data_IF_867516935105
#
_entry.id   IF_867516935105
#
_cell.length_a   1.000
_cell.length_b   1.000
_cell.length_c   1.000
_cell.angle_alpha   90.00
_cell.angle_beta   90.00
_cell.angle_gamma   90.00
#
_symmetry.space_group_name_H-M   'P 1'
#
loop_
_entity.id
_entity.type
_entity.pdbx_description
1 polymer ?
#
# COMPACT_ATOMS: atom_id res chain seq x y z
N UNK A 1 -8.25 -28.70 5.99
CA UNK A 1 -7.90 -28.01 5.00
C UNK A 1 -6.22 -27.63 5.27
N UNK A 2 -5.32 -27.32 4.81
CA UNK A 2 -3.88 -26.32 4.66
C UNK A 2 -4.19 -25.21 4.64
N UNK A 3 -3.71 -24.24 5.62
CA UNK A 3 -3.31 -22.72 5.00
C UNK A 3 -3.06 -22.45 3.54
N UNK A 4 -2.05 -23.38 2.99
CA UNK A 4 -1.54 -23.66 1.59
C UNK A 4 -2.83 -23.67 0.58
N UNK A 5 -3.56 -24.78 0.87
CA UNK A 5 -5.00 -25.47 0.28
C UNK A 5 -5.79 -23.97 -0.26
N UNK A 6 -5.91 -23.08 1.53
CA UNK A 6 -6.80 -22.20 1.78
C UNK A 6 -6.35 -20.62 0.66
N UNK A 7 -5.43 -20.63 0.90
CA UNK A 7 -4.59 -19.50 -0.08
C UNK A 7 -4.53 -19.88 -1.62
N UNK A 8 -4.39 -21.40 -2.49
CA UNK A 8 -4.76 -21.74 -3.53
C UNK A 8 -6.19 -21.65 -3.71
N UNK A 9 -7.13 -21.86 -3.24
CA UNK A 9 -8.62 -21.42 -3.11
C UNK A 9 -8.72 -20.14 -3.71
N UNK A 10 -8.38 -19.13 -2.25
CA UNK A 10 -8.66 -17.34 -2.49
C UNK A 10 -7.36 -16.93 -3.82
N UNK A 11 -6.59 -17.85 -4.69
CA UNK A 11 -6.32 -17.44 -5.84
C UNK A 11 -6.96 -17.82 -7.19
N UNK A 12 -7.23 -18.78 -6.75
CA UNK A 12 -8.22 -19.50 -8.06
C UNK A 12 -9.15 -17.99 -7.97
N UNK A 13 -10.15 -17.97 -6.87
CA UNK A 13 -11.11 -17.61 -6.66
C UNK A 13 -11.12 -15.88 -7.47
N UNK A 14 -9.67 -15.37 -6.98
CA UNK A 14 -9.53 -14.01 -7.57
C UNK A 14 -9.14 -13.98 -8.56
N UNK A 15 -8.44 -14.97 -9.38
CA UNK A 15 -8.07 -15.21 -11.04
C UNK A 15 -10.05 -15.08 -11.44
N UNK A 16 -11.08 -15.83 -11.45
CA UNK A 16 -12.49 -15.91 -11.62
C UNK A 16 -13.16 -15.21 -11.61
N UNK A 17 -12.75 -13.83 -10.57
CA UNK A 17 -13.43 -12.44 -9.96
C UNK A 17 -12.45 -11.46 -11.12
N UNK A 18 -11.26 -11.50 -11.14
CA UNK A 18 -10.78 -10.63 -12.65
C UNK A 18 -11.19 -11.13 -13.78
N UNK A 19 -11.38 -12.35 -14.29
CA UNK A 19 -11.85 -12.84 -15.65
C UNK A 19 -13.21 -12.16 -15.93
N UNK A 20 -14.22 -12.61 -14.67
CA UNK A 20 -15.41 -11.92 -14.74
C UNK A 20 -15.89 -10.17 -14.66
N UNK A 21 -14.92 -10.00 -13.99
CA UNK A 21 -15.15 -7.91 -14.28
C UNK A 21 -14.91 -8.15 -15.80
N UNK A 22 -13.52 -8.43 -16.46
CA UNK A 22 -13.18 -8.49 -17.55
C UNK A 22 -14.08 -8.50 -18.64
N UNK A 23 -15.30 -9.93 -18.60
CA UNK A 23 -16.34 -10.01 -19.32
C UNK A 23 -17.47 -9.20 -18.98
N UNK A 24 -17.27 -8.24 -17.71
CA UNK A 24 -18.42 -7.64 -17.61
C UNK A 24 -17.70 -6.15 -18.21
N UNK A 25 -16.50 -5.36 -17.95
CA UNK A 25 -16.48 -4.56 -18.91
C UNK A 25 -16.47 -4.25 -20.23
N UNK A 26 -16.62 -6.04 -21.15
CA UNK A 26 -16.90 -6.24 -22.55
C UNK A 26 -18.00 -5.98 -22.97
N UNK A 27 -18.94 -6.32 -22.09
CA UNK A 27 -20.91 -5.72 -22.54
C UNK A 27 -21.28 -4.79 -21.78
N UNK A 28 -21.05 -4.04 -21.13
CA UNK A 28 -21.10 -3.04 -20.09
C UNK A 28 -20.12 -1.92 -20.39
N UNK A 29 -18.96 -1.72 -20.95
CA UNK A 29 -18.32 -0.91 -21.07
C UNK A 29 -17.23 -0.52 -20.30
N UNK A 30 -16.22 0.81 -20.59
CA UNK A 30 -15.13 1.16 -19.67
C UNK A 30 -15.53 2.57 -19.03
N UNK A 31 -16.58 2.28 -18.04
CA UNK A 31 -17.10 3.71 -17.05
C UNK A 31 -16.45 3.28 -15.76
N UNK A 32 -16.31 4.51 -15.38
CA UNK A 32 -15.55 4.73 -13.81
C UNK A 32 -15.53 3.74 -13.08
N UNK A 33 -16.63 3.15 -12.38
CA UNK A 33 -16.75 1.84 -11.90
C UNK A 33 -16.49 0.74 -11.92
N UNK A 34 -16.51 0.24 -13.13
CA UNK A 34 -15.91 -0.86 -13.99
C UNK A 34 -14.08 -0.67 -13.65
N UNK A 35 -13.55 0.97 -14.12
CA UNK A 35 -12.28 0.25 -13.65
C UNK A 35 -11.80 0.52 -12.80
N UNK A 36 -12.39 1.17 -11.46
CA UNK A 36 -12.30 0.93 -10.13
C UNK A 36 -12.05 -0.30 -9.71
N UNK A 37 -13.30 -1.18 -10.18
CA UNK A 37 -13.64 -2.55 -9.99
C UNK A 37 -12.68 -3.31 -10.29
N UNK A 38 -11.80 -3.00 -11.75
CA UNK A 38 -10.47 -3.72 -12.11
C UNK A 38 -9.19 -2.91 -11.26
N UNK A 39 -9.38 -1.69 -10.92
CA UNK A 39 -8.03 -1.48 -9.85
C UNK A 39 -8.08 -2.32 -8.78
N UNK A 40 -9.19 -2.45 -8.17
CA UNK A 40 -9.31 -3.09 -6.68
C UNK A 40 -9.35 -4.56 -7.11
N UNK A 41 -9.52 -5.57 -7.68
CA UNK A 41 -9.30 -6.42 -8.28
C UNK A 41 -7.04 -7.37 -8.18
N UNK A 42 -6.92 -6.13 -9.32
CA UNK A 42 -5.26 -6.16 -9.47
C UNK A 42 -4.71 -5.35 -8.42
N UNK A 43 -4.83 -4.34 -7.03
CA UNK A 43 -4.47 -4.22 -5.90
C UNK A 43 -5.19 -5.67 -4.89
N UNK A 44 -5.75 -6.22 -4.85
CA UNK A 44 -6.38 -7.48 -4.27
C UNK A 44 -5.27 -8.59 -4.70
N UNK A 45 -4.53 -8.85 -5.52
CA UNK A 45 -3.74 -9.33 -6.79
C UNK A 45 -2.43 -9.32 -5.43
N UNK A 46 -2.18 -8.01 -5.72
CA UNK A 46 -0.75 -7.71 -5.10
C UNK A 46 -0.49 -7.82 -3.40
N UNK A 47 -1.61 -7.81 -3.04
CA UNK A 47 -1.88 -7.40 -1.27
C UNK A 47 -2.24 -9.21 -1.40
N UNK A 48 -2.72 -10.15 -1.94
CA UNK A 48 -2.46 -11.27 -1.45
C UNK A 48 -1.02 -12.48 -2.28
N UNK A 49 -0.18 -11.70 -2.85
CA UNK A 49 1.06 -11.75 -2.87
C UNK A 49 1.75 -11.31 -1.69
N UNK A 50 1.89 -10.22 -1.52
CA UNK A 50 1.95 -10.07 -0.37
C UNK A 50 2.33 -10.91 0.77
N UNK A 51 0.70 -11.18 1.06
CA UNK A 51 0.42 -11.83 2.34
C UNK A 51 0.85 -13.43 2.44
N UNK A 52 1.21 -14.01 1.13
CA UNK A 52 1.78 -15.24 0.55
C UNK A 52 3.63 -15.44 1.43
N UNK A 53 4.22 -13.81 0.66
CA UNK A 53 5.65 -13.63 1.06
C UNK A 53 5.82 -13.56 2.64
N UNK A 54 4.96 -13.12 3.15
CA UNK A 54 4.70 -13.27 4.66
C UNK A 54 4.79 -14.52 5.73
N UNK A 55 4.16 -15.20 4.87
CA UNK A 55 3.95 -16.24 5.02
C UNK A 55 5.04 -17.40 4.82
N UNK A 56 5.71 -17.36 3.93
CA UNK A 56 6.82 -17.95 3.64
C UNK A 56 8.07 -17.36 4.45
N UNK A 57 8.18 -15.99 4.45
CA UNK A 57 9.30 -15.43 5.25
C UNK A 57 9.18 -15.53 7.14
N UNK A 58 8.40 -16.29 7.49
CA UNK A 58 8.01 -16.43 8.64
C UNK A 58 9.07 -17.32 8.70
N UNK A 59 10.39 -17.41 10.25
CA UNK A 59 10.97 -18.66 10.48
C UNK A 59 10.13 -19.51 11.57
N UNK A 60 10.14 -20.73 11.27
CA UNK A 60 9.58 -21.50 12.41
C UNK A 60 10.44 -21.08 13.79
N UNK A 61 9.52 -20.26 14.68
CA UNK A 61 9.87 -19.95 15.80
C UNK A 61 10.05 -18.33 15.90
N UNK A 62 9.12 -17.45 14.77
CA UNK A 62 9.17 -16.16 15.77
C UNK A 62 7.82 -16.03 16.79
N UNK A 63 8.74 -16.07 18.02
CA UNK A 63 7.49 -15.46 19.16
C UNK A 63 6.41 -14.97 19.05
N UNK A 64 5.43 -14.42 19.15
CA UNK A 64 4.28 -13.75 19.37
C UNK A 64 5.26 -12.46 19.43
N UNK A 65 4.85 -11.59 18.74
CA UNK A 65 5.21 -9.97 18.91
C UNK A 65 6.75 -10.33 18.98
N UNK A 66 7.78 -10.35 17.78
CA UNK A 66 9.02 -9.04 17.80
C UNK A 66 8.30 -7.81 18.27
N UNK A 67 8.97 -7.47 19.35
CA UNK A 67 8.92 -6.60 20.30
C UNK A 67 8.86 -5.18 19.24
N UNK A 68 7.72 -4.69 18.92
CA UNK A 68 8.22 -3.76 17.50
C UNK A 68 9.40 -2.79 18.41
N UNK A 69 10.53 -2.94 18.18
CA UNK A 69 11.62 -2.10 18.40
C UNK A 69 11.69 -0.72 19.07
N UNK A 70 10.82 -0.44 19.77
CA UNK A 70 10.15 0.77 20.38
C UNK A 70 11.87 1.38 20.28
N UNK A 71 11.88 2.44 19.35
CA UNK A 71 12.77 3.52 19.05
C UNK A 71 13.03 4.31 19.75
N UNK A 72 13.40 4.47 21.25
CA UNK A 72 12.54 5.67 21.96
C UNK A 72 13.15 7.10 21.56
N UNK A 73 11.89 7.71 21.00
CA UNK A 73 12.19 9.06 20.52
C UNK A 73 12.57 9.98 21.85
N UNK A 74 13.46 10.61 21.93
CA UNK A 74 13.68 11.53 23.16
C UNK A 74 13.02 12.87 22.92
N UNK A 75 12.62 12.93 24.29
CA UNK A 75 11.53 14.17 24.49
C UNK A 75 12.28 15.47 24.55
N UNK A 76 13.67 15.64 24.03
CA UNK A 76 14.59 16.66 24.21
C UNK A 76 14.00 17.49 22.98
N UNK A 77 13.82 19.06 23.38
CA UNK A 77 13.57 20.02 22.42
C UNK A 77 14.45 19.58 20.79
N UNK A 78 14.31 19.36 19.83
CA UNK A 78 15.12 19.99 18.79
C UNK A 78 15.81 21.02 19.10
N UNK A 79 17.33 20.84 18.10
CA UNK A 79 17.62 22.29 18.00
C UNK A 79 17.04 23.21 17.16
N UNK A 80 17.10 24.25 18.20
CA UNK A 80 15.90 25.34 16.85
C UNK A 80 16.77 25.70 16.26
N UNK A 81 17.92 25.84 15.94
CA UNK A 81 18.67 26.03 14.41
C UNK A 81 18.40 25.16 13.30
N UNK A 82 17.97 23.92 13.44
CA UNK A 82 17.55 23.06 12.33
C UNK A 82 16.12 23.90 11.72
N UNK A 83 16.06 24.91 12.05
CA UNK A 83 14.17 25.48 11.90
C UNK A 83 14.32 26.55 11.28
N UNK A 84 15.71 27.49 11.36
CA UNK A 84 16.03 28.72 10.79
C UNK A 84 15.59 29.32 9.77
N UNK A 85 15.36 28.54 8.50
CA UNK A 85 15.27 28.84 7.52
C UNK A 85 13.70 28.57 6.94
N UNK A 86 12.93 27.52 7.85
CA UNK A 86 11.95 26.88 7.45
C UNK A 86 10.53 27.76 6.78
N UNK A 87 10.86 28.84 8.02
CA UNK A 87 9.42 29.71 7.74
C UNK A 87 9.89 30.64 6.48
N UNK A 88 11.26 30.37 5.48
CA UNK A 88 11.57 31.11 3.96
C UNK A 88 10.71 29.76 3.36
N UNK A 89 9.19 29.66 3.49
CA UNK A 89 8.36 29.08 2.13
C UNK A 89 9.24 29.87 0.84
N UNK A 90 10.39 29.85 0.05
CA UNK A 90 10.18 30.68 -1.00
C UNK A 90 9.40 30.77 -1.95
N UNK A 91 8.69 31.93 -2.21
CA UNK A 91 7.94 32.52 -2.80
C UNK A 91 8.67 33.71 -3.38
N UNK A 92 9.19 33.07 -4.28
CA UNK A 92 10.73 33.69 -5.03
C UNK A 92 10.56 34.83 -5.28
N UNK A 93 11.78 35.40 -5.11
CA UNK A 93 12.26 36.41 -5.15
C UNK A 93 11.53 37.94 -4.65
N UNK A 94 11.48 38.83 -4.32
CA UNK A 94 11.29 40.23 -3.98
C UNK A 94 11.07 40.62 -5.13
N UNK A 95 11.51 40.94 -6.07
CA UNK A 95 11.05 41.43 -7.80
C UNK A 95 10.39 40.74 -8.48
N UNK A 96 9.61 39.55 -8.31
CA UNK A 96 9.17 38.81 -8.99
C UNK A 96 7.78 38.96 -9.05
N UNK A 97 7.36 39.98 -9.54
CA UNK A 97 5.81 39.95 -9.44
C UNK A 97 4.75 39.05 -10.48
N UNK A 98 4.31 37.80 -10.52
CA UNK A 98 3.61 36.59 -11.27
C UNK A 98 3.16 37.76 -12.32
N UNK A 99 3.32 37.19 -13.58
CA UNK A 99 1.89 37.90 -14.35
C UNK A 99 0.85 37.37 -14.51
#
# INVERSE_FOLDING_TARGET
MSVQDDLTAVERSLDALVQAVGKLQTRIGGGLDVRRVRSDTDHLRESLALLKQGLAGAPPGRPEAAEDEMVPIPDTPYNAALWTDAEDEGLGAKDRHAP
#
